data_IF_693786655296
#
_entry.id   IF_693786655296
#
_cell.length_a   1.000
_cell.length_b   1.000
_cell.length_c   1.000
_cell.angle_alpha   90.00
_cell.angle_beta   90.00
_cell.angle_gamma   90.00
#
_symmetry.space_group_name_H-M   'P 1'
#
loop_
_entity.id
_entity.type
_entity.pdbx_description
1 polymer ?
#
# COMPACT_ATOMS: atom_id res chain seq x y z
N UNK A 1 49.42 -54.99 36.77
CA UNK A 1 47.91 -54.48 37.17
C UNK A 1 47.94 -53.46 36.23
N UNK A 2 47.30 -54.00 35.09
CA UNK A 2 46.79 -53.31 33.74
C UNK A 2 45.69 -52.55 33.77
N UNK A 3 45.80 -51.10 33.71
CA UNK A 3 44.69 -50.11 33.36
C UNK A 3 44.63 -49.56 31.84
N UNK A 4 43.50 -49.87 31.71
CA UNK A 4 42.64 -49.69 30.25
C UNK A 4 43.06 -48.30 29.52
N UNK A 5 43.73 -48.21 28.92
CA UNK A 5 44.00 -46.77 27.92
C UNK A 5 42.53 -46.84 27.03
N UNK A 6 41.15 -47.18 27.09
CA UNK A 6 40.63 -47.11 25.80
C UNK A 6 39.74 -45.97 26.57
N UNK A 7 39.65 -45.01 25.89
CA UNK A 7 38.25 -43.69 25.26
C UNK A 7 38.54 -42.60 24.97
N UNK A 8 38.77 -41.76 23.95
CA UNK A 8 38.52 -40.58 23.62
C UNK A 8 38.93 -40.18 22.31
N UNK A 9 38.75 -41.21 21.22
CA UNK A 9 38.60 -40.80 20.20
C UNK A 9 36.82 -40.95 19.48
N UNK A 10 36.57 -39.36 19.84
CA UNK A 10 35.24 -39.40 18.66
C UNK A 10 35.67 -38.15 17.63
N UNK A 11 35.34 -38.89 16.52
CA UNK A 11 35.86 -37.87 15.22
C UNK A 11 34.84 -36.87 15.53
N UNK A 12 35.99 -35.53 15.83
CA UNK A 12 34.92 -34.28 15.53
C UNK A 12 34.37 -34.09 13.80
N UNK A 13 33.18 -34.44 13.63
CA UNK A 13 32.72 -33.61 12.70
C UNK A 13 32.06 -32.49 12.56
N UNK A 14 33.11 -31.65 12.19
CA UNK A 14 32.70 -30.44 11.56
C UNK A 14 32.10 -30.26 10.24
N UNK A 15 30.79 -30.34 10.87
CA UNK A 15 29.08 -30.27 9.81
C UNK A 15 29.75 -28.74 9.48
N UNK A 16 30.60 -28.75 8.15
CA UNK A 16 30.62 -27.35 7.67
C UNK A 16 29.24 -27.21 7.33
N UNK A 17 28.44 -25.26 7.50
CA UNK A 17 27.43 -25.52 6.72
C UNK A 17 27.29 -25.43 5.70
N UNK A 18 25.84 -26.24 5.44
CA UNK A 18 25.86 -26.72 4.24
C UNK A 18 25.31 -26.09 3.22
N UNK A 19 25.68 -24.77 3.07
CA UNK A 19 25.62 -23.66 2.05
C UNK A 19 26.80 -22.87 1.93
N UNK A 20 27.84 -22.83 1.65
CA UNK A 20 28.57 -21.33 1.30
C UNK A 20 28.16 -20.42 0.49
N UNK A 21 28.31 -19.60 1.33
CA UNK A 21 28.22 -18.14 0.71
C UNK A 21 28.46 -17.94 -0.56
N UNK A 22 27.72 -18.15 -1.67
CA UNK A 22 27.70 -17.92 -2.85
C UNK A 22 28.03 -16.17 -3.25
N UNK A 23 29.21 -15.83 -3.67
CA UNK A 23 29.25 -14.29 -3.92
C UNK A 23 28.62 -14.15 -5.06
N UNK A 24 27.91 -12.72 -5.12
CA UNK A 24 26.98 -12.51 -6.03
C UNK A 24 27.49 -11.45 -7.43
N UNK A 25 28.26 -12.14 -8.25
CA UNK A 25 28.38 -11.21 -9.49
C UNK A 25 28.32 -10.12 -9.77
N UNK A 26 29.32 -9.47 -9.04
CA UNK A 26 29.55 -7.78 -8.65
C UNK A 26 29.47 -7.60 -10.70
N UNK A 27 28.73 -6.54 -11.51
CA UNK A 27 29.00 -5.91 -13.14
C UNK A 27 30.57 -5.10 -12.58
N UNK A 28 31.31 -5.28 -13.93
CA UNK A 28 32.52 -4.60 -14.28
C UNK A 28 32.04 -2.98 -13.91
N UNK A 29 32.71 -2.25 -13.30
CA UNK A 29 32.80 -0.85 -12.97
C UNK A 29 32.65 -0.43 -14.82
N UNK A 30 33.32 -0.86 -15.40
CA UNK A 30 33.79 -0.20 -17.18
C UNK A 30 32.10 -0.34 -17.51
N UNK A 31 31.41 -1.55 -17.05
CA UNK A 31 30.19 -2.19 -17.74
C UNK A 31 28.52 -1.23 -17.57
N UNK A 32 28.73 -0.46 -16.53
CA UNK A 32 27.79 0.33 -16.34
C UNK A 32 27.98 1.62 -16.66
N UNK A 33 27.43 1.14 -18.28
CA UNK A 33 27.21 2.56 -18.96
C UNK A 33 25.78 2.43 -19.54
N UNK A 34 25.10 3.14 -19.89
CA UNK A 34 23.81 3.51 -19.89
C UNK A 34 23.24 2.74 -21.38
N UNK A 35 23.93 2.63 -22.54
CA UNK A 35 23.73 1.82 -23.20
C UNK A 35 23.55 0.01 -22.45
N UNK A 36 24.84 -0.31 -22.12
CA UNK A 36 24.68 -2.18 -21.56
C UNK A 36 23.21 -1.56 -20.30
N UNK A 37 23.24 -0.86 -19.62
CA UNK A 37 22.26 -0.70 -19.09
C UNK A 37 20.81 -0.59 -19.41
N UNK A 38 20.49 -0.09 -20.67
CA UNK A 38 19.70 -0.69 -21.59
C UNK A 38 19.51 -1.73 -21.99
N UNK A 39 20.51 -2.26 -22.92
CA UNK A 39 20.26 -3.43 -23.32
C UNK A 39 20.17 -5.04 -22.27
N UNK A 40 20.66 -4.54 -21.13
CA UNK A 40 20.28 -5.52 -19.74
C UNK A 40 19.04 -5.72 -19.55
N UNK A 41 18.07 -4.48 -19.09
CA UNK A 41 16.56 -4.02 -18.79
C UNK A 41 15.62 -4.90 -20.03
N UNK A 42 16.25 -4.70 -21.69
CA UNK A 42 15.65 -5.11 -22.72
C UNK A 42 15.74 -6.55 -22.60
N UNK A 43 16.69 -7.69 -22.71
CA UNK A 43 16.72 -9.18 -22.09
C UNK A 43 15.86 -9.15 -20.91
N UNK A 44 15.91 -8.53 -19.97
CA UNK A 44 15.26 -8.73 -18.29
C UNK A 44 13.47 -8.49 -19.09
N UNK A 45 13.37 -7.72 -19.41
CA UNK A 45 11.56 -7.73 -20.20
C UNK A 45 11.51 -9.23 -21.43
N UNK A 46 11.89 -9.28 -22.13
CA UNK A 46 12.37 -10.40 -23.56
C UNK A 46 11.85 -11.84 -22.13
N UNK A 47 13.21 -11.65 -21.17
CA UNK A 47 13.29 -12.85 -19.85
C UNK A 47 12.15 -13.09 -19.32
N UNK A 48 11.41 -11.94 -19.00
CA UNK A 48 10.18 -11.91 -17.45
C UNK A 48 8.80 -12.11 -17.97
N UNK A 49 8.87 -11.29 -19.13
CA UNK A 49 7.49 -10.88 -20.10
C UNK A 49 7.17 -11.66 -20.86
N UNK A 50 8.58 -11.68 -22.07
CA UNK A 50 8.11 -12.54 -23.01
C UNK A 50 8.70 -11.13 -24.51
N UNK A 51 8.58 -11.74 -25.77
CA UNK A 51 8.41 -10.56 -26.35
C UNK A 51 6.78 -10.57 -27.59
N UNK A 52 6.67 -9.88 -28.26
CA UNK A 52 5.68 -9.85 -29.30
C UNK A 52 4.47 -9.93 -28.74
N UNK A 53 3.86 -11.14 -28.77
CA UNK A 53 1.95 -11.27 -28.36
C UNK A 53 1.94 -11.64 -27.10
N UNK A 54 2.93 -11.86 -26.23
CA UNK A 54 3.20 -12.23 -24.43
C UNK A 54 3.34 -10.40 -24.04
N UNK A 55 3.96 -10.25 -24.45
CA UNK A 55 4.59 -8.70 -24.14
C UNK A 55 2.94 -7.78 -24.36
N UNK A 56 2.58 -8.15 -25.10
CA UNK A 56 0.74 -7.09 -25.32
C UNK A 56 -0.10 -7.93 -24.28
N UNK A 57 -0.06 -8.98 -24.13
CA UNK A 57 -0.57 -10.07 -23.59
C UNK A 57 -0.45 -9.52 -22.20
N UNK A 58 0.69 -9.28 -21.44
CA UNK A 58 0.98 -8.70 -20.31
C UNK A 58 0.59 -7.44 -20.29
N UNK A 59 0.79 -6.49 -20.52
CA UNK A 59 0.53 -5.31 -20.29
C UNK A 59 -1.11 -5.09 -20.47
N UNK A 60 -2.04 -6.16 -21.32
CA UNK A 60 -3.31 -5.89 -21.40
C UNK A 60 -3.77 -6.27 -20.23
N UNK A 61 -3.20 -7.54 -19.46
CA UNK A 61 -3.28 -7.64 -18.32
C UNK A 61 -3.06 -6.61 -17.16
N UNK A 62 -2.46 -5.79 -16.83
CA UNK A 62 -2.01 -4.67 -16.28
C UNK A 62 -2.90 -3.33 -16.16
N UNK A 63 -3.40 -3.33 -17.54
CA UNK A 63 -4.30 -2.58 -17.76
C UNK A 63 -5.96 -2.77 -17.73
N UNK A 64 -6.47 -4.55 -17.40
CA UNK A 64 -7.76 -4.85 -16.78
C UNK A 64 -7.67 -4.80 -15.16
N UNK A 65 -6.96 -4.63 -14.97
CA UNK A 65 -6.31 -5.47 -13.38
C UNK A 65 -6.25 -4.13 -12.16
N UNK A 66 -4.95 -3.82 -12.21
CA UNK A 66 -4.33 -2.49 -11.43
C UNK A 66 -4.79 -1.00 -12.32
N UNK A 67 -4.60 -1.07 -13.60
CA UNK A 67 -5.10 0.28 -13.75
C UNK A 67 -6.58 0.80 -13.53
N UNK A 68 -7.13 -0.15 -13.45
CA UNK A 68 -8.65 -0.28 -13.47
C UNK A 68 -9.00 0.77 -12.03
N UNK A 69 -7.81 0.70 -10.97
CA UNK A 69 -8.02 1.48 -9.62
C UNK A 69 -6.81 2.59 -9.11
N UNK A 70 -5.75 2.70 -9.86
CA UNK A 70 -4.52 2.96 -10.39
C UNK A 70 -4.45 3.52 -11.15
N UNK A 71 -4.50 3.99 -12.21
CA UNK A 71 -4.49 5.00 -13.86
C UNK A 71 -3.71 5.83 -14.08
N UNK A 72 -2.61 5.48 -13.36
CA UNK A 72 -1.27 6.80 -13.40
C UNK A 72 -0.40 6.30 -15.14
N UNK A 73 -0.82 5.40 -15.71
CA UNK A 73 -0.42 5.07 -17.05
C UNK A 73 -1.34 5.31 -18.09
N UNK A 74 -1.27 5.79 -19.07
CA UNK A 74 -2.32 5.60 -20.29
C UNK A 74 -2.26 4.56 -21.43
N UNK A 75 -3.20 3.60 -21.64
CA UNK A 75 -2.80 2.59 -22.02
C UNK A 75 -2.65 2.76 -23.93
N UNK A 76 -3.51 4.04 -24.21
CA UNK A 76 -3.18 4.10 -25.53
C UNK A 76 -1.87 4.80 -25.78
N UNK A 77 -1.52 5.53 -25.21
CA UNK A 77 0.28 6.19 -25.10
C UNK A 77 0.98 4.57 -25.26
N UNK A 78 1.07 3.84 -24.07
CA UNK A 78 2.31 2.80 -23.84
C UNK A 78 1.87 1.86 -24.90
N UNK A 79 0.75 1.41 -25.45
CA UNK A 79 1.01 0.75 -26.77
C UNK A 79 1.16 1.67 -27.66
N UNK A 80 1.01 2.83 -27.87
CA UNK A 80 1.90 3.50 -29.22
C UNK A 80 3.45 3.64 -28.93
N UNK A 81 4.27 3.42 -28.08
CA UNK A 81 5.01 3.54 -27.45
C UNK A 81 5.90 2.12 -27.75
N UNK A 82 5.02 1.07 -27.22
CA UNK A 82 5.61 0.11 -27.45
C UNK A 82 5.57 -0.56 -28.76
N UNK A 83 4.88 -0.24 -29.79
CA UNK A 83 4.46 -0.09 -31.52
C UNK A 83 5.52 0.37 -31.62
N UNK A 84 6.16 1.84 -31.51
CA UNK A 84 7.09 2.82 -32.33
C UNK A 84 8.03 1.45 -32.12
N UNK A 85 8.96 1.05 -30.87
CA UNK A 85 9.87 0.12 -30.42
C UNK A 85 9.68 -0.56 -31.95
N UNK A 86 9.02 -1.60 -31.51
CA UNK A 86 8.84 -3.01 -32.69
C UNK A 86 8.70 -2.37 -34.07
N UNK A 87 8.29 -1.07 -34.19
CA UNK A 87 8.47 -0.80 -35.97
C UNK A 87 10.01 0.18 -36.18
N UNK A 88 10.63 0.73 -35.62
CA UNK A 88 11.75 1.20 -35.85
C UNK A 88 13.31 0.53 -35.81
N UNK A 89 12.47 -0.88 -35.56
CA UNK A 89 13.81 -1.84 -34.63
C UNK A 89 15.07 -1.50 -33.83
N UNK A 90 14.25 -0.28 -33.00
CA UNK A 90 14.69 0.45 -31.89
C UNK A 90 14.87 -0.40 -30.99
N UNK A 91 16.31 0.07 -29.90
CA UNK A 91 15.99 -0.53 -28.69
C UNK A 91 15.07 0.46 -28.14
N UNK A 92 14.68 -0.40 -27.13
CA UNK A 92 13.37 0.51 -26.11
C UNK A 92 14.13 1.36 -25.09
N UNK A 93 13.45 2.59 -24.79
CA UNK A 93 14.26 3.46 -23.76
C UNK A 93 14.34 2.20 -22.48
N UNK A 94 15.57 3.09 -21.28
CA UNK A 94 15.63 1.87 -20.72
C UNK A 94 14.27 2.08 -19.33
N UNK A 95 13.85 3.46 -19.21
CA UNK A 95 12.82 3.71 -18.16
C UNK A 95 11.42 2.68 -18.99
N UNK A 96 11.11 2.71 -20.29
CA UNK A 96 10.05 2.30 -20.92
C UNK A 96 9.86 0.96 -20.20
N UNK A 97 11.16 0.19 -20.57
CA UNK A 97 11.71 -1.53 -20.00
C UNK A 97 11.45 -1.13 -18.62
N UNK A 98 12.20 -0.55 -17.78
CA UNK A 98 11.72 -0.56 -16.76
C UNK A 98 9.96 -0.62 -15.86
N UNK A 99 9.34 0.45 -16.40
CA UNK A 99 8.19 1.01 -16.56
C UNK A 99 7.36 -0.86 -16.69
N UNK A 100 7.31 -1.61 -17.87
CA UNK A 100 6.92 -2.74 -18.02
C UNK A 100 7.08 -3.75 -17.20
N UNK A 101 8.77 -4.00 -16.37
CA UNK A 101 8.72 -4.71 -15.93
C UNK A 101 7.87 -4.54 -14.06
N UNK A 102 8.05 -3.45 -13.81
CA UNK A 102 7.44 -2.51 -13.10
C UNK A 102 5.40 -3.17 -13.27
N UNK A 103 5.21 -2.91 -14.03
CA UNK A 103 3.79 -3.25 -14.44
C UNK A 103 3.43 -4.81 -14.01
N UNK A 104 4.40 -5.74 -14.53
CA UNK A 104 5.07 -7.00 -14.97
C UNK A 104 4.85 -7.64 -13.23
N UNK A 105 6.02 -7.13 -12.40
CA UNK A 105 5.99 -7.03 -10.67
C UNK A 105 4.33 -7.22 -10.22
N UNK A 106 4.06 -5.86 -10.22
CA UNK A 106 2.90 -5.42 -9.43
C UNK A 106 1.43 -6.40 -9.78
N UNK A 107 1.74 -7.21 -10.73
CA UNK A 107 0.75 -8.08 -11.32
C UNK A 107 0.77 -9.63 -10.39
N UNK A 108 1.89 -9.49 -9.74
CA UNK A 108 2.22 -10.94 -8.95
C UNK A 108 1.96 -10.94 -7.68
N UNK A 109 1.34 -12.53 -7.29
CA UNK A 109 0.71 -12.57 -6.63
C UNK A 109 1.65 -13.28 -5.28
N UNK A 110 0.75 -13.48 -3.76
CA UNK A 110 1.58 -14.71 -3.69
C UNK A 110 1.07 -16.28 -3.80
N UNK A 111 2.16 -17.19 -3.28
CA UNK A 111 1.88 -18.76 -3.77
C UNK A 111 1.81 -19.51 -2.45
N UNK A 112 0.82 -19.53 -1.90
CA UNK A 112 0.41 -20.52 -0.51
C UNK A 112 0.51 -19.32 0.63
N UNK A 113 0.36 -18.40 0.17
CA UNK A 113 0.47 -17.19 1.26
C UNK A 113 1.92 -16.57 1.85
N UNK A 114 2.78 -16.72 1.04
CA UNK A 114 4.25 -16.31 0.52
C UNK A 114 4.80 -15.90 -0.91
N UNK A 115 5.41 -14.71 -0.84
CA UNK A 115 5.68 -14.14 -2.25
C UNK A 115 6.82 -15.14 -2.43
N UNK A 116 6.93 -15.63 -3.59
CA UNK A 116 8.06 -16.57 -4.04
C UNK A 116 9.45 -15.76 -4.16
N UNK A 117 10.28 -16.88 -4.01
CA UNK A 117 11.84 -16.33 -4.29
C UNK A 117 11.80 -15.59 -5.53
N UNK A 118 11.31 -16.00 -6.73
CA UNK A 118 11.85 -14.80 -8.05
C UNK A 118 10.92 -13.99 -8.38
N UNK A 119 9.38 -13.75 -7.13
CA UNK A 119 9.37 -12.63 -7.36
C UNK A 119 10.01 -11.62 -6.42
N UNK A 120 10.59 -11.62 -4.87
CA UNK A 120 11.43 -11.33 -4.50
C UNK A 120 12.54 -10.75 -5.30
N UNK A 121 13.26 -11.71 -5.60
CA UNK A 121 14.64 -11.46 -7.18
C UNK A 121 14.12 -10.65 -7.90
N UNK A 122 13.24 -10.23 -8.57
CA UNK A 122 12.65 -9.78 -9.29
C UNK A 122 12.58 -8.42 -8.71
N UNK A 123 11.55 -8.08 -7.63
CA UNK A 123 12.03 -6.97 -6.62
C UNK A 123 13.21 -6.69 -6.74
N UNK A 124 13.74 -7.17 -5.96
CA UNK A 124 15.23 -6.27 -5.78
C UNK A 124 16.13 -5.97 -6.60
N UNK A 125 15.95 -6.98 -7.99
CA UNK A 125 16.51 -6.52 -9.13
C UNK A 125 16.21 -5.31 -9.72
N UNK A 126 15.06 -4.94 -9.80
CA UNK A 126 14.07 -3.43 -9.62
C UNK A 126 14.21 -2.50 -9.38
N UNK A 127 14.22 -2.95 -7.85
CA UNK A 127 15.67 -1.82 -6.62
C UNK A 127 16.54 -1.24 -7.13
N UNK A 128 17.23 -2.00 -7.57
CA UNK A 128 18.91 -2.41 -8.07
C UNK A 128 18.80 -0.88 -9.48
N UNK A 129 17.63 -1.33 -10.94
CA UNK A 129 17.82 -1.26 -11.60
C UNK A 129 17.13 0.62 -11.95
N UNK A 130 16.57 1.05 -10.23
CA UNK A 130 16.04 1.78 -10.56
C UNK A 130 17.06 2.90 -9.93
N UNK A 131 18.41 2.56 -8.96
CA UNK A 131 19.31 3.01 -8.43
C UNK A 131 20.23 3.48 -9.36
N UNK A 132 20.41 2.07 -10.44
CA UNK A 132 21.28 2.71 -11.41
C UNK A 132 20.80 3.73 -12.33
N UNK A 133 19.89 3.79 -12.59
CA UNK A 133 19.31 5.01 -13.83
C UNK A 133 19.12 6.05 -12.88
N UNK A 134 18.86 6.39 -11.84
CA UNK A 134 19.06 7.45 -10.61
C UNK A 134 20.42 8.15 -10.94
N UNK A 135 21.14 6.97 -10.38
CA UNK A 135 23.15 7.34 -10.39
C UNK A 135 23.22 8.10 -12.05
N UNK A 136 22.81 7.40 -12.94
CA UNK A 136 22.85 8.16 -14.49
C UNK A 136 22.26 8.72 -15.04
N UNK A 137 21.45 9.81 -14.13
CA UNK A 137 20.75 10.89 -14.19
C UNK A 137 19.36 11.07 -15.08
N UNK A 138 19.07 9.68 -14.85
CA UNK A 138 17.53 9.75 -15.42
C UNK A 138 16.35 9.86 -14.64
N UNK A 139 15.36 10.93 -14.96
CA UNK A 139 14.14 10.91 -13.78
C UNK A 139 13.23 11.15 -15.03
N UNK A 140 12.43 10.40 -15.46
CA UNK A 140 11.40 10.59 -16.90
C UNK A 140 9.90 10.70 -15.83
N UNK A 141 8.94 10.30 -16.86
CA UNK A 141 7.62 10.31 -16.38
C UNK A 141 7.06 8.69 -15.71
N UNK A 142 8.21 8.20 -17.50
CA UNK A 142 7.66 6.08 -16.96
C UNK A 142 8.71 5.57 -16.34
N UNK A 143 9.70 6.32 -15.83
CA UNK A 143 10.39 5.97 -14.77
C UNK A 143 10.08 6.16 -13.32
N UNK A 144 9.51 7.13 -12.63
CA UNK A 144 8.53 7.94 -11.99
C UNK A 144 7.01 7.07 -11.91
N UNK A 145 6.47 6.81 -13.16
CA UNK A 145 5.21 5.47 -12.94
C UNK A 145 5.81 4.00 -12.56
N UNK A 146 6.99 4.03 -12.99
CA UNK A 146 7.60 2.09 -12.91
C UNK A 146 8.05 2.51 -11.10
N UNK A 147 8.68 3.41 -10.53
CA UNK A 147 8.68 3.64 -8.96
C UNK A 147 7.42 3.51 -8.62
N UNK A 148 6.52 4.39 -8.73
CA UNK A 148 5.05 4.41 -8.11
C UNK A 148 4.53 2.90 -7.54
N UNK A 149 4.45 2.26 -9.14
CA UNK A 149 4.01 0.87 -9.35
C UNK A 149 4.67 -0.24 -7.77
N UNK A 150 6.40 0.01 -7.73
CA UNK A 150 7.26 -0.76 -6.52
C UNK A 150 7.05 -0.14 -5.47
N UNK A 151 6.41 0.84 -5.27
CA UNK A 151 5.69 1.53 -4.02
C UNK A 151 4.55 0.45 -3.63
N UNK A 152 3.99 0.79 -4.42
CA UNK A 152 2.39 0.22 -4.58
C UNK A 152 2.41 -1.38 -4.14
N UNK A 153 3.29 -2.12 -4.99
CA UNK A 153 3.95 -3.53 -4.82
C UNK A 153 4.40 -3.96 -3.37
N UNK A 154 5.07 -2.70 -2.69
CA UNK A 154 6.06 -2.63 -1.30
C UNK A 154 4.76 -2.74 -0.46
N UNK A 155 3.73 -1.86 -0.66
CA UNK A 155 2.83 -1.94 0.44
C UNK A 155 1.85 -2.92 0.67
N UNK A 156 1.50 -3.65 -0.60
CA UNK A 156 0.58 -4.66 -0.56
C UNK A 156 1.21 -5.71 -0.41
N UNK A 157 2.62 -6.11 0.04
CA UNK A 157 3.64 -7.20 0.65
C UNK A 157 3.95 -6.93 1.57
N UNK A 158 3.11 -5.49 2.57
CA UNK A 158 3.52 -5.59 3.92
C UNK A 158 5.77 -5.10 3.88
N UNK A 159 5.96 -4.65 2.70
CA UNK A 159 7.07 -4.37 2.62
C UNK A 159 7.72 -2.87 3.67
N UNK A 160 6.62 -2.49 4.39
CA UNK A 160 6.42 -0.55 5.12
C UNK A 160 7.76 0.15 4.96
N UNK A 161 8.43 -0.39 5.83
CA UNK A 161 10.15 0.36 5.48
C UNK A 161 10.79 0.58 3.85
N UNK A 162 10.25 -0.08 3.29
CA UNK A 162 10.67 0.27 1.62
C UNK A 162 9.87 0.99 1.41
N UNK A 163 8.54 0.83 1.22
CA UNK A 163 7.42 1.75 0.66
C UNK A 163 7.65 2.85 1.03
N UNK A 164 7.79 2.97 2.51
CA UNK A 164 8.15 4.75 3.51
C UNK A 164 9.51 5.20 2.44
N UNK A 165 10.37 4.61 2.49
CA UNK A 165 11.90 5.04 1.67
C UNK A 165 11.09 5.56 -0.25
N UNK A 166 10.42 4.49 -0.76
CA UNK A 166 10.20 5.01 -1.98
C UNK A 166 9.11 5.87 -2.21
N UNK A 167 7.78 5.96 -1.35
CA UNK A 167 7.28 6.58 -1.66
C UNK A 167 7.93 8.19 -1.39
N UNK A 168 8.58 8.67 -0.37
CA UNK A 168 9.66 10.17 0.17
C UNK A 168 10.27 10.33 -1.48
N UNK A 169 11.29 9.02 -2.09
CA UNK A 169 12.13 9.34 -3.26
C UNK A 169 10.85 9.90 -4.44
N UNK A 170 9.69 9.21 -4.52
CA UNK A 170 8.62 9.16 -5.79
C UNK A 170 8.76 10.80 -5.66
N UNK A 171 8.08 11.40 -4.70
CA UNK A 171 7.77 13.07 -3.68
C UNK A 171 8.44 13.64 -4.57
N UNK A 172 10.09 13.37 -4.44
CA UNK A 172 11.20 14.56 -4.60
C UNK A 172 11.57 14.20 -6.40
N UNK A 173 11.31 13.28 -6.72
CA UNK A 173 11.51 13.05 -8.39
C UNK A 173 10.44 13.55 -8.85
N UNK A 174 9.16 13.78 -8.44
CA UNK A 174 7.77 14.29 -8.96
C UNK A 174 7.86 15.73 -9.22
N UNK A 175 8.43 16.56 -7.41
CA UNK A 175 8.84 17.68 -7.83
C UNK A 175 9.92 18.40 -8.46
N UNK A 176 11.21 17.50 -8.93
CA UNK A 176 11.99 17.69 -9.88
C UNK A 176 11.46 17.73 -10.77
N UNK A 177 10.75 16.60 -11.55
CA UNK A 177 9.95 17.04 -12.76
C UNK A 177 8.75 17.91 -13.09
N UNK A 178 8.61 18.57 -12.33
CA UNK A 178 7.31 19.40 -11.55
C UNK A 178 6.03 19.26 -12.39
N UNK A 179 5.65 18.04 -11.92
CA UNK A 179 4.44 17.17 -11.89
C UNK A 179 3.40 17.81 -11.37
N UNK A 180 3.97 18.38 -9.89
CA UNK A 180 3.21 18.97 -8.97
C UNK A 180 2.41 20.11 -9.16
N UNK A 181 2.92 20.60 -10.21
CA UNK A 181 2.30 22.03 -10.75
C UNK A 181 0.81 21.94 -11.06
N UNK A 182 0.35 23.07 -11.13
CA UNK A 182 -0.97 23.53 -11.54
C UNK A 182 -1.06 22.71 -13.47
N UNK A 183 -2.26 22.75 -13.28
CA UNK A 183 -2.67 22.27 -14.95
C UNK A 183 -1.94 23.17 -16.27
N UNK A 184 -1.51 24.78 -16.07
CA UNK A 184 -1.49 25.16 -16.50
C UNK A 184 -0.15 24.96 -16.99
N UNK A 185 0.63 24.86 -15.85
CA UNK A 185 2.71 24.88 -15.69
C UNK A 185 2.73 23.80 -15.99
N UNK A 186 1.64 22.39 -16.14
CA UNK A 186 1.90 21.07 -16.90
C UNK A 186 2.25 21.15 -18.32
N UNK A 187 1.27 22.04 -18.79
CA UNK A 187 1.10 22.33 -20.54
C UNK A 187 2.61 22.90 -20.77
N UNK A 188 3.30 24.09 -20.04
CA UNK A 188 4.72 23.80 -20.45
C UNK A 188 5.48 22.93 -20.81
N UNK A 189 5.66 21.89 -19.51
CA UNK A 189 5.81 20.50 -18.93
C UNK A 189 5.96 19.88 -20.24
N UNK A 190 4.98 19.24 -20.38
CA UNK A 190 4.70 18.27 -21.29
C UNK A 190 3.90 19.08 -22.94
N UNK A 191 4.19 18.74 -23.87
CA UNK A 191 3.61 19.43 -24.66
C UNK A 191 2.15 18.25 -25.57
N UNK A 192 2.13 17.53 -24.80
CA UNK A 192 1.19 16.30 -25.55
C UNK A 192 -0.01 16.28 -24.38
N UNK A 193 -1.11 16.92 -24.47
CA UNK A 193 -2.32 16.94 -24.00
C UNK A 193 -2.40 15.23 -22.91
N UNK A 194 -2.11 13.93 -23.76
CA UNK A 194 -2.37 13.18 -22.99
C UNK A 194 -1.36 12.77 -21.73
N UNK A 195 -0.07 13.27 -22.49
CA UNK A 195 1.53 13.47 -21.15
C UNK A 195 0.45 13.99 -20.08
N UNK A 196 0.29 15.17 -20.12
CA UNK A 196 -0.19 16.03 -19.00
C UNK A 196 -1.20 15.23 -18.39
N UNK A 197 -2.41 14.86 -19.19
CA UNK A 197 -3.08 14.06 -18.33
C UNK A 197 -2.71 12.72 -17.44
N UNK A 198 -1.42 11.84 -18.38
CA UNK A 198 -0.89 11.24 -17.37
C UNK A 198 -0.06 11.86 -16.15
N UNK A 199 0.59 13.14 -16.04
CA UNK A 199 1.46 13.27 -14.90
C UNK A 199 0.61 13.98 -14.00
N UNK A 200 -0.63 14.36 -14.36
CA UNK A 200 -1.87 14.60 -13.04
C UNK A 200 -1.68 13.07 -12.30
N UNK A 201 -2.53 12.42 -13.45
CA UNK A 201 -3.30 10.79 -12.52
C UNK A 201 -1.87 10.35 -12.11
N UNK A 202 -0.75 10.75 -12.04
CA UNK A 202 0.22 10.22 -11.29
C UNK A 202 0.54 11.24 -10.57
N UNK A 203 0.94 12.37 -10.32
CA UNK A 203 0.89 13.41 -9.14
C UNK A 203 -0.34 12.50 -8.18
N UNK A 204 -1.52 12.40 -8.17
CA UNK A 204 -2.57 11.29 -7.57
C UNK A 204 -2.16 10.40 -7.54
N UNK A 205 -1.59 9.44 -7.90
CA UNK A 205 -1.20 7.94 -6.88
C UNK A 205 -0.20 8.89 -6.03
N UNK A 206 0.68 9.61 -6.43
CA UNK A 206 2.25 9.40 -5.22
C UNK A 206 0.68 10.40 -3.72
N UNK A 207 0.08 10.67 -4.34
CA UNK A 207 -0.42 11.80 -2.94
C UNK A 207 -1.22 10.49 -2.53
N UNK A 208 -1.67 9.76 -3.09
CA UNK A 208 -2.61 8.45 -2.51
C UNK A 208 -1.75 7.31 -1.56
N UNK A 209 -0.57 7.41 -2.63
CA UNK A 209 0.46 6.43 -1.63
C UNK A 209 1.36 6.85 -0.95
N UNK A 210 1.52 8.19 -0.70
CA UNK A 210 2.33 8.87 0.75
C UNK A 210 1.36 8.88 1.42
N UNK A 211 0.05 8.82 1.70
CA UNK A 211 -0.95 9.62 2.61
C UNK A 211 -1.47 8.02 3.57
N UNK A 212 -1.41 6.44 2.62
CA UNK A 212 -1.63 4.92 2.82
C UNK A 212 -0.62 4.65 4.14
N UNK A 213 -0.44 5.45 5.28
CA UNK A 213 -0.05 5.52 6.20
C UNK A 213 -0.52 4.19 7.08
N UNK A 214 -0.25 2.84 6.17
CA UNK A 214 -0.90 1.57 6.82
C UNK A 214 -0.11 0.57 7.85
N UNK A 215 0.90 0.94 7.95
CA UNK A 215 1.84 0.68 9.16
C UNK A 215 0.89 0.68 10.14
N UNK A 216 1.33 -0.26 10.90
CA UNK A 216 1.29 -0.48 12.32
C UNK A 216 2.23 0.54 13.33
N UNK A 217 1.32 1.18 14.65
CA UNK A 217 2.17 2.17 15.09
C UNK A 217 3.16 2.45 15.68
N UNK A 218 4.35 1.78 15.13
CA UNK A 218 6.01 1.49 15.69
C UNK A 218 6.67 1.73 14.61
N UNK A 219 6.33 2.28 13.48
CA UNK A 219 7.22 3.02 12.77
C UNK A 219 7.21 4.56 12.60
N UNK A 220 8.00 5.52 12.69
CA UNK A 220 8.79 7.19 12.81
C UNK A 220 7.21 7.50 11.69
N UNK A 221 7.08 8.23 12.24
CA UNK A 221 5.86 9.00 11.46
C UNK A 221 6.68 10.71 10.66
N UNK A 222 6.80 11.09 9.34
CA UNK A 222 7.00 11.87 8.72
C UNK A 222 5.86 12.45 7.86
N UNK A 223 4.53 12.90 8.45
CA UNK A 223 3.39 13.40 7.75
C UNK A 223 4.68 14.76 6.28
N UNK A 224 4.56 14.49 4.83
CA UNK A 224 4.52 15.66 4.25
C UNK A 224 3.55 16.06 4.07
N UNK A 225 3.41 17.23 4.38
CA UNK A 225 2.14 18.10 3.72
C UNK A 225 2.27 18.75 2.98
N UNK A 226 1.80 17.59 2.15
CA UNK A 226 1.23 18.05 0.21
C UNK A 226 0.09 18.90 0.23
N UNK A 227 0.40 20.40 0.23
CA UNK A 227 -0.60 21.57 0.29
C UNK A 227 -1.23 20.96 -1.11
N UNK A 228 -2.19 20.53 -1.27
CA UNK A 228 -3.00 20.85 -2.47
C UNK A 228 -4.06 21.62 -1.58
N UNK A 229 -4.91 22.68 -2.63
CA UNK A 229 -5.97 23.41 -2.13
C UNK A 229 -6.86 22.42 -2.11
N UNK A 230 -7.68 22.29 -1.16
CA UNK A 230 -8.83 21.61 -1.08
C UNK A 230 -9.79 21.79 -2.69
N UNK A 231 -10.26 20.57 -3.16
CA UNK A 231 -11.36 20.96 -4.16
C UNK A 231 -12.41 21.82 -3.04
N UNK A 232 -12.23 22.55 -2.90
CA UNK A 232 -12.96 23.66 -2.57
C UNK A 232 -14.65 24.07 -2.75
N UNK A 233 -15.18 22.54 -3.35
CA UNK A 233 -16.16 22.18 -3.80
C UNK A 233 -16.87 21.59 -2.55
N UNK A 234 -17.63 21.79 -1.97
CA UNK A 234 -18.91 21.17 -0.88
C UNK A 234 -19.94 20.70 -1.50
N UNK A 235 -19.34 20.33 -3.03
CA UNK A 235 -20.66 20.18 -4.03
C UNK A 235 -20.19 18.79 -5.25
N UNK A 236 -20.07 17.96 -4.18
CA UNK A 236 -19.61 16.74 -4.85
C UNK A 236 -20.20 15.88 -5.79
N UNK A 237 -22.01 16.13 -4.54
CA UNK A 237 -22.91 15.84 -5.40
C UNK A 237 -23.24 16.04 -6.71
N UNK A 238 -22.49 17.18 -7.43
CA UNK A 238 -22.72 17.36 -8.47
C UNK A 238 -22.26 17.08 -9.89
N UNK A 239 -20.91 16.56 -9.67
CA UNK A 239 -20.25 16.25 -10.54
C UNK A 239 -19.75 14.94 -10.66
N UNK A 240 -20.11 13.91 -12.00
CA UNK A 240 -19.62 12.64 -11.86
C UNK A 240 -17.86 12.47 -11.90
N UNK A 241 -17.50 12.30 -10.82
CA UNK A 241 -16.12 12.49 -10.28
C UNK A 241 -16.14 11.11 -10.65
N UNK A 242 -14.40 10.57 -11.48
CA UNK A 242 -13.91 9.52 -11.78
C UNK A 242 -13.42 8.63 -10.44
N UNK A 243 -13.43 7.31 -10.40
CA UNK A 243 -13.18 6.97 -9.04
C UNK A 243 -11.39 6.92 -8.47
N UNK A 244 -10.68 7.51 -9.45
CA UNK A 244 -9.72 7.50 -8.87
C UNK A 244 -9.37 8.79 -8.36
N UNK A 245 -10.31 10.14 -8.43
CA UNK A 245 -10.18 11.21 -8.16
C UNK A 245 -11.22 11.11 -6.49
N UNK A 246 -12.23 10.69 -6.40
CA UNK A 246 -12.60 10.20 -5.11
C UNK A 246 -11.62 9.39 -4.12
N UNK A 247 -10.81 8.24 -5.06
CA UNK A 247 -9.69 7.79 -4.20
C UNK A 247 -8.69 8.56 -3.58
N UNK A 248 -8.18 9.78 -4.00
CA UNK A 248 -7.30 10.62 -3.48
C UNK A 248 -8.15 11.45 -2.81
N UNK A 249 -9.72 11.90 -2.82
CA UNK A 249 -9.95 12.64 -1.85
C UNK A 249 -10.10 11.97 -0.91
N UNK A 250 -10.50 10.45 -0.04
CA UNK A 250 -10.64 9.46 0.82
C UNK A 250 -9.45 9.89 1.04
N UNK A 251 -8.12 9.42 0.71
CA UNK A 251 -7.03 9.75 1.47
C UNK A 251 -6.52 10.33 1.52
N UNK A 252 -6.97 12.02 1.68
CA UNK A 252 -6.62 13.14 2.15
C UNK A 252 -7.53 13.01 3.28
N UNK A 253 -8.99 12.54 3.07
CA UNK A 253 -9.76 12.45 4.57
C UNK A 253 -9.01 11.62 5.60
N UNK A 254 -8.46 10.80 5.15
CA UNK A 254 -7.78 9.62 6.16
C UNK A 254 -6.37 10.12 6.66
N UNK A 255 -6.13 11.29 5.82
CA UNK A 255 -4.54 12.26 6.45
C UNK A 255 -4.92 13.01 7.53
N UNK A 256 -5.57 13.50 7.14
CA UNK A 256 -6.37 14.65 8.33
C UNK A 256 -7.02 13.86 9.24
N UNK A 257 -7.34 12.57 9.30
CA UNK A 257 -7.92 11.70 10.72
C UNK A 257 -6.48 11.67 11.39
N UNK A 258 -5.78 10.99 10.51
CA UNK A 258 -4.26 10.63 11.13
C UNK A 258 -3.56 11.99 11.78
N UNK A 259 -3.85 12.58 11.37
CA UNK A 259 -2.74 13.86 11.85
C UNK A 259 -3.49 14.69 12.83
N UNK A 260 -4.75 14.68 12.94
CA UNK A 260 -5.70 15.08 14.03
C UNK A 260 -5.25 13.90 15.04
N UNK A 261 -5.55 13.01 14.78
CA UNK A 261 -5.29 11.69 16.33
C UNK A 261 -3.57 11.97 16.93
N UNK A 262 -2.94 12.39 16.20
CA UNK A 262 -1.32 12.33 16.57
C UNK A 262 -1.27 13.59 16.91
N UNK A 263 -1.59 14.69 16.76
CA UNK A 263 -1.53 15.94 17.32
C UNK A 263 -2.42 15.36 18.77
N UNK A 264 -3.38 15.10 18.72
CA UNK A 264 -4.32 14.74 19.85
C UNK A 264 -3.79 14.15 21.07
N UNK A 265 -2.82 13.39 20.44
CA UNK A 265 -1.99 12.08 21.58
C UNK A 265 -1.36 13.04 21.95
N UNK A 266 -0.06 13.44 20.76
CA UNK A 266 0.82 14.56 21.20
C UNK A 266 0.17 16.00 22.42
N UNK A 267 -0.44 16.16 22.26
CA UNK A 267 -0.92 17.60 22.84
C UNK A 267 -2.43 17.19 23.60
N UNK A 268 -2.58 17.78 25.12
CA UNK A 268 -3.62 17.19 25.50
C UNK A 268 -4.76 18.14 25.41
N UNK A 269 -4.64 18.96 24.37
CA UNK A 269 -5.94 20.17 23.91
C UNK A 269 -6.66 19.67 22.63
N UNK A 270 -7.86 18.62 22.75
CA UNK A 270 -8.55 18.14 21.86
C UNK A 270 -9.04 19.34 21.16
N UNK A 271 -8.91 18.98 19.75
CA UNK A 271 -9.69 20.40 18.81
C UNK A 271 -11.16 19.40 18.28
N UNK A 272 -12.14 19.67 19.55
CA UNK A 272 -13.79 19.62 18.92
C UNK A 272 -13.98 19.72 17.87
N UNK A 273 -13.73 21.09 17.26
CA UNK A 273 -14.26 22.01 16.17
C UNK A 273 -13.52 21.24 15.02
N UNK A 274 -12.61 21.17 15.41
CA UNK A 274 -11.95 20.33 13.82
C UNK A 274 -12.50 18.39 14.08
N UNK A 275 -12.57 17.81 15.16
CA UNK A 275 -13.14 16.56 14.94
C UNK A 275 -14.43 16.72 14.01
N UNK A 276 -15.76 17.45 14.75
CA UNK A 276 -17.07 18.24 14.07
C UNK A 276 -16.54 18.15 12.85
N UNK A 277 -15.88 19.07 11.99
CA UNK A 277 -15.51 19.27 10.77
C UNK A 277 -15.28 17.64 9.76
N UNK A 278 -14.26 17.29 10.86
CA UNK A 278 -13.69 15.85 10.20
C UNK A 278 -14.90 14.65 9.81
N UNK A 279 -16.14 14.70 10.94
CA UNK A 279 -16.64 13.80 11.24
C UNK A 279 -18.33 13.95 9.98
N UNK A 280 -18.01 15.86 9.40
CA UNK A 280 -19.10 15.98 8.32
C UNK A 280 -18.37 15.59 7.54
N UNK A 281 -17.25 15.87 7.01
CA UNK A 281 -16.84 15.22 6.07
C UNK A 281 -16.86 14.36 5.46
N UNK A 282 -16.70 13.67 6.01
CA UNK A 282 -16.73 11.90 6.74
C UNK A 282 -18.31 11.89 6.00
N UNK A 283 -19.04 11.66 6.88
CA UNK A 283 -20.29 11.77 6.92
C UNK A 283 -20.76 11.79 5.21
N UNK A 284 -20.68 13.24 4.88
CA UNK A 284 -20.86 13.47 3.51
C UNK A 284 -20.44 12.97 2.65
N UNK A 285 -19.36 12.43 2.48
CA UNK A 285 -18.63 11.96 1.61
C UNK A 285 -19.25 10.56 1.71
N UNK A 286 -19.44 9.53 2.60
CA UNK A 286 -20.03 8.51 2.83
C UNK A 286 -21.41 8.71 1.98
N UNK A 287 -21.94 9.36 2.08
CA UNK A 287 -23.92 9.25 1.58
C UNK A 287 -23.53 8.99 0.07
N UNK A 288 -22.37 9.49 -0.58
CA UNK A 288 -22.06 9.78 -1.52
C UNK A 288 -21.78 8.16 -2.90
N UNK A 289 -21.65 7.42 -1.97
CA UNK A 289 -21.93 5.95 -2.01
C UNK A 289 -22.98 4.87 -2.02
N UNK A 290 -24.32 5.95 -1.60
CA UNK A 290 -25.10 4.70 -1.14
C UNK A 290 -25.79 5.15 -2.17
N UNK A 291 -26.08 4.37 -3.02
CA UNK A 291 -26.77 3.99 -3.95
C UNK A 291 -28.36 3.58 -3.81
N UNK A 292 -29.63 4.45 -4.28
CA UNK A 292 -30.78 3.94 -3.89
C UNK A 292 -31.48 2.45 -3.95
N UNK A 293 -30.54 1.71 -4.12
CA UNK A 293 -30.57 0.10 -3.65
C UNK A 293 -30.63 -0.16 -2.66
N UNK A 294 -31.65 -1.35 -2.32
CA UNK A 294 -31.88 -1.37 -0.75
C UNK A 294 -30.63 -2.73 0.05
N UNK A 295 -29.52 -2.53 -0.41
CA UNK A 295 -28.24 -3.58 0.22
C UNK A 295 -27.04 -2.31 -0.47
N UNK A 296 -26.33 -1.97 0.80
CA UNK A 296 -24.75 -1.58 0.92
C UNK A 296 -23.80 -2.12 0.11
N UNK A 297 -22.93 -1.38 -0.69
CA UNK A 297 -21.92 -1.49 -1.71
C UNK A 297 -20.54 -2.57 -0.64
N UNK A 298 -20.58 -3.66 -1.35
CA UNK A 298 -19.87 -4.56 -1.37
C UNK A 298 -18.50 -3.91 -0.41
N UNK A 299 -17.84 -4.91 0.78
CA UNK A 299 -16.51 -3.89 1.61
C UNK A 299 -15.32 -3.93 0.20
N UNK A 300 -15.43 -4.73 -0.50
CA UNK A 300 -14.54 -4.94 -1.14
C UNK A 300 -14.53 -4.64 -2.94
N UNK A 301 -15.42 -3.69 -3.24
CA UNK A 301 -15.56 -2.78 -4.78
C UNK A 301 -15.71 -1.74 -4.56
N UNK A 302 -15.01 -1.06 -3.85
CA UNK A 302 -14.51 0.50 -3.93
C UNK A 302 -13.43 0.83 -2.96
N UNK A 303 -12.22 1.32 -3.95
CA UNK A 303 -11.32 1.71 -2.73
C UNK A 303 -11.41 2.96 -1.93
N UNK A 304 -12.07 4.05 -2.50
CA UNK A 304 -12.04 4.91 -2.10
C UNK A 304 -13.29 5.15 -0.22
N UNK A 305 -14.49 4.27 -0.90
CA UNK A 305 -15.50 3.74 0.36
C UNK A 305 -14.29 3.06 1.52
N UNK A 306 -13.56 1.94 1.15
CA UNK A 306 -12.61 1.23 2.10
C UNK A 306 -11.58 2.49 2.72
N UNK A 307 -11.56 3.25 1.72
CA UNK A 307 -10.43 4.76 2.55
C UNK A 307 -11.28 5.37 3.45
N UNK A 308 -12.35 6.01 3.13
CA UNK A 308 -13.33 6.56 4.39
C UNK A 308 -13.99 6.14 5.18
N UNK A 309 -14.18 4.59 5.06
CA UNK A 309 -14.55 3.77 6.29
C UNK A 309 -13.36 3.45 7.20
N UNK A 310 -12.11 3.58 6.67
CA UNK A 310 -11.03 3.48 7.47
C UNK A 310 -11.05 4.69 8.55
N UNK A 311 -11.00 5.41 7.75
CA UNK A 311 -10.95 6.95 8.42
C UNK A 311 -12.21 7.37 9.12
N UNK A 312 -13.26 6.98 8.93
CA UNK A 312 -14.33 6.80 9.73
C UNK A 312 -14.35 5.63 11.12
N UNK A 313 -13.56 4.91 11.22
CA UNK A 313 -13.37 3.87 12.19
C UNK A 313 -11.75 4.47 13.30
N UNK A 314 -10.95 5.18 12.76
CA UNK A 314 -9.83 5.48 13.60
C UNK A 314 -10.40 7.07 14.20
N UNK A 315 -11.59 7.58 13.27
CA UNK A 315 -12.11 8.91 14.02
C UNK A 315 -12.99 8.52 15.88
N UNK A 316 -13.66 7.58 15.46
CA UNK A 316 -14.91 7.24 16.11
C UNK A 316 -14.17 6.67 17.35
N UNK A 317 -13.32 5.54 16.73
CA UNK A 317 -12.67 4.56 17.84
C UNK A 317 -11.61 5.99 18.92
N UNK A 318 -11.00 6.74 18.52
CA UNK A 318 -10.66 7.88 19.21
C UNK A 318 -11.55 8.20 19.90
N UNK A 319 -12.56 8.78 19.63
CA UNK A 319 -13.73 9.60 20.46
C UNK A 319 -14.55 8.57 21.24
N UNK A 320 -14.31 7.50 20.73
CA UNK A 320 -15.28 6.67 22.05
C UNK A 320 -14.23 6.26 23.21
N UNK A 321 -12.93 6.58 23.50
CA UNK A 321 -12.03 6.42 24.57
C UNK A 321 -11.62 8.35 24.96
N UNK A 322 -12.27 9.09 24.78
CA UNK A 322 -11.87 10.77 25.33
C UNK A 322 -13.19 10.88 26.54
N UNK A 323 -12.31 11.25 27.64
CA UNK A 323 -12.89 11.42 28.62
C UNK A 323 -13.06 13.09 28.40
N UNK A 324 -14.15 13.52 28.13
CA UNK A 324 -14.75 15.06 28.14
C UNK A 324 -15.64 15.18 28.72
N UNK A 325 -15.36 15.90 29.76
CA UNK A 325 -17.00 16.55 30.88
C UNK A 325 -17.83 16.38 29.75
N UNK A 326 -19.28 16.09 30.98
CA UNK A 326 -20.57 15.57 30.02
C UNK A 326 -20.70 15.57 28.48
N UNK A 327 -19.86 14.14 28.06
CA UNK A 327 -19.79 13.81 26.27
C UNK A 327 -20.32 12.44 26.54
N UNK A 328 -21.20 11.61 27.86
CA UNK A 328 -21.64 10.06 27.37
C UNK A 328 -22.54 10.28 26.06
N UNK A 329 -23.24 10.85 26.06
CA UNK A 329 -24.34 10.76 24.40
C UNK A 329 -23.29 10.94 23.19
N UNK A 330 -22.06 11.40 23.46
CA UNK A 330 -21.73 11.54 22.28
C UNK A 330 -20.24 10.30 21.80
N UNK A 331 -19.83 9.86 22.85
CA UNK A 331 -19.12 8.24 23.26
C UNK A 331 -20.33 7.25 22.80
N UNK A 332 -21.17 6.93 23.34
CA UNK A 332 -22.69 5.95 23.21
C UNK A 332 -22.92 5.87 21.82
N UNK A 333 -23.00 7.46 20.98
CA UNK A 333 -23.47 7.32 19.76
C UNK A 333 -21.94 7.03 18.47
N UNK A 334 -20.86 7.41 19.12
CA UNK A 334 -19.82 6.74 18.60
C UNK A 334 -19.78 5.27 18.61
N UNK A 335 -19.68 4.64 19.70
CA UNK A 335 -19.68 3.54 20.47
C UNK A 335 -20.67 2.72 18.95
N UNK A 336 -22.13 3.19 18.98
CA UNK A 336 -23.30 2.53 17.89
C UNK A 336 -22.62 2.99 16.40
N UNK A 337 -22.76 3.89 15.91
CA UNK A 337 -21.87 4.14 14.71
C UNK A 337 -20.80 3.13 14.24
N UNK A 338 -19.77 2.82 15.48
CA UNK A 338 -18.78 1.89 15.18
C UNK A 338 -19.37 0.46 14.34
N UNK A 339 -19.90 0.25 15.50
CA UNK A 339 -21.12 -1.21 15.83
C UNK A 339 -21.57 -1.48 14.54
N UNK A 340 -22.61 -0.17 14.11
CA UNK A 340 -22.87 -0.54 12.76
C UNK A 340 -21.78 -0.51 11.87
N UNK A 341 -20.76 0.48 11.33
CA UNK A 341 -19.75 -0.05 10.31
C UNK A 341 -19.33 -0.70 10.31
N UNK A 342 -18.63 -1.71 11.47
CA UNK A 342 -18.34 -2.87 11.73
C UNK A 342 -18.74 -4.20 11.13
N UNK A 343 -20.75 -4.28 11.33
CA UNK A 343 -21.37 -4.92 10.77
C UNK A 343 -21.75 -4.97 9.28
N UNK A 344 -21.49 -3.66 8.45
CA UNK A 344 -21.48 -3.44 7.57
C UNK A 344 -20.67 -3.79 6.72
N UNK A 345 -19.41 -3.72 7.20
CA UNK A 345 -18.19 -4.17 6.60
C UNK A 345 -18.22 -5.48 7.05
N UNK A 346 -18.30 -6.31 7.86
CA UNK A 346 -18.42 -7.99 8.25
C UNK A 346 -19.45 -8.40 7.07
N UNK A 347 -20.85 -8.20 6.78
CA UNK A 347 -21.72 -8.12 5.65
C UNK A 347 -21.26 -9.32 4.56
N UNK A 348 -20.24 -8.50 4.08
CA UNK A 348 -19.12 -8.78 2.65
C UNK A 348 -18.99 -10.11 3.15
N UNK A 349 -18.65 -10.22 4.42
CA UNK A 349 -17.64 -11.88 4.54
C UNK A 349 -18.94 -12.91 4.32
N UNK A 350 -18.58 -14.32 3.29
CA UNK A 350 -18.88 -15.81 2.93
C UNK A 350 -19.80 -14.71 1.70
N UNK A 351 -19.82 -13.98 1.05
CA UNK A 351 -20.14 -13.18 -0.34
C UNK A 351 -19.13 -13.23 -1.42
N UNK A 352 -19.15 -14.06 -2.39
CA UNK A 352 -18.16 -13.93 -3.89
C UNK A 352 -18.15 -12.34 -3.96
N UNK A 353 -16.77 -12.13 -3.75
CA UNK A 353 -16.80 -10.31 -4.62
C UNK A 353 -16.72 -10.34 -5.77
N UNK A 354 -17.88 -9.10 -5.62
CA UNK A 354 -18.55 -8.90 -6.85
C UNK A 354 -17.28 -8.59 -8.03
N UNK A 355 -15.87 -8.61 -8.09
CA UNK A 355 -15.08 -8.04 -8.64
C UNK A 355 -14.22 -9.12 -8.74
N UNK A 356 -13.32 -9.51 -9.62
CA UNK A 356 -12.27 -10.08 -9.85
C UNK A 356 -11.14 -10.47 -8.53
N UNK A 357 -10.15 -11.70 -8.35
CA UNK A 357 -9.48 -10.99 -7.59
C UNK A 357 -8.18 -10.82 -7.85
N UNK A 358 -8.13 -9.96 -9.35
CA UNK A 358 -7.00 -9.41 -9.98
C UNK A 358 -7.09 -8.25 -9.70
N UNK A 359 -8.47 -7.77 -9.48
CA UNK A 359 -9.03 -6.49 -10.13
C UNK A 359 -8.88 -5.84 -7.92
N UNK A 360 -8.93 -6.45 -7.04
CA UNK A 360 -8.64 -6.04 -5.85
C UNK A 360 -7.70 -5.23 -5.01
N UNK A 361 -7.87 -3.98 -4.66
CA UNK A 361 -6.99 -3.09 -5.01
C UNK A 361 -6.33 -3.47 -3.30
N UNK A 362 -5.25 -2.82 -3.51
CA UNK A 362 -3.99 -2.80 -1.73
C UNK A 362 -4.61 -2.09 -1.06
N UNK A 363 -5.51 -0.48 -1.46
CA UNK A 363 -5.88 -0.12 -0.27
C UNK A 363 -7.02 -0.26 0.36
N UNK A 364 -7.82 -1.84 0.38
CA UNK A 364 -9.26 -2.42 0.75
C UNK A 364 -8.51 -3.07 2.24
N UNK A 365 -7.61 -3.81 2.16
CA UNK A 365 -7.18 -4.46 3.47
C UNK A 365 -7.16 -3.63 5.07
N UNK A 366 -6.59 -2.11 5.20
CA UNK A 366 -6.56 -1.91 6.14
C UNK A 366 -8.38 -1.20 7.17
N UNK A 367 -8.99 -1.68 5.92
CA UNK A 367 -10.51 -0.89 6.67
C UNK A 367 -11.25 -2.00 7.60
N UNK A 368 -10.72 -3.56 6.47
CA UNK A 368 -11.20 -4.64 7.51
C UNK A 368 -10.61 -4.67 8.63
N UNK A 369 -9.19 -4.83 8.31
CA UNK A 369 -8.33 -5.35 9.73
C UNK A 369 -8.54 -4.20 10.48
N UNK A 370 -8.84 -2.82 10.92
CA UNK A 370 -9.21 -1.73 11.70
C UNK A 370 -10.89 -2.34 11.77
N UNK A 371 -11.65 -2.52 11.32
CA UNK A 371 -12.79 -2.94 11.89
C UNK A 371 -12.44 -4.53 13.03
N UNK A 372 -12.23 -5.43 12.35
CA UNK A 372 -12.00 -6.40 13.32
C UNK A 372 -11.34 -5.92 14.61
N UNK A 373 -10.35 -5.05 14.34
CA UNK A 373 -9.38 -4.18 15.96
C UNK A 373 -10.55 -3.84 16.93
N UNK A 374 -11.43 -2.84 16.02
CA UNK A 374 -12.48 -2.35 16.87
C UNK A 374 -13.20 -3.78 17.52
N UNK A 375 -13.69 -4.76 17.17
CA UNK A 375 -14.08 -5.92 17.65
C UNK A 375 -13.58 -6.88 18.80
N UNK A 376 -12.22 -6.48 18.28
CA UNK A 376 -11.23 -7.02 19.73
C UNK A 376 -11.40 -6.49 20.37
N UNK A 377 -10.92 -5.49 20.16
CA UNK A 377 -11.36 -4.16 21.48
C UNK A 377 -12.39 -4.28 22.40
N UNK A 378 -13.31 -4.23 21.62
CA UNK A 378 -15.38 -4.25 22.76
C UNK A 378 -14.93 -5.65 23.83
N UNK A 379 -14.59 -6.06 22.89
CA UNK A 379 -14.17 -7.84 23.37
C UNK A 379 -13.48 -7.88 25.16
N UNK A 380 -12.58 -7.19 24.83
CA UNK A 380 -11.49 -6.90 25.87
C UNK A 380 -12.07 -6.00 27.22
N UNK A 381 -13.03 -5.14 26.64
CA UNK A 381 -13.55 -4.01 27.38
C UNK A 381 -14.87 -4.85 28.28
N UNK A 382 -15.66 -5.93 27.38
CA UNK A 382 -17.01 -5.96 27.63
C UNK A 382 -16.57 -7.68 28.82
N UNK A 383 -15.41 -8.14 29.11
CA UNK A 383 -15.04 -9.55 28.88
C UNK A 383 -15.87 -10.32 29.12
N UNK A 384 -17.06 -10.80 28.41
CA UNK A 384 -18.28 -11.67 28.56
C UNK A 384 -18.62 -12.01 27.18
N UNK A 385 -18.05 -11.36 25.83
CA UNK A 385 -19.05 -12.05 24.59
C UNK A 385 -17.71 -12.45 23.62
N UNK A 386 -17.81 -13.60 23.43
CA UNK A 386 -17.25 -14.17 22.49
C UNK A 386 -16.95 -13.40 21.28
N UNK A 387 -15.90 -13.22 20.50
CA UNK A 387 -16.06 -12.32 19.32
C UNK A 387 -15.98 -12.59 17.99
N UNK A 388 -15.71 -13.96 18.09
CA UNK A 388 -15.30 -14.73 17.00
C UNK A 388 -16.88 -14.75 15.98
N UNK A 389 -18.34 -14.21 16.13
CA UNK A 389 -19.08 -14.41 15.64
C UNK A 389 -18.82 -12.81 14.42
N UNK A 390 -18.13 -12.05 15.32
CA UNK A 390 -18.11 -10.35 14.77
C UNK A 390 -16.90 -10.34 13.52
N UNK A 391 -15.75 -11.42 14.17
CA UNK A 391 -14.22 -11.14 13.85
C UNK A 391 -14.03 -12.56 12.70
N UNK A 392 -14.84 -13.16 12.57
CA UNK A 392 -14.65 -14.32 11.62
C UNK A 392 -14.99 -13.62 10.05
N UNK A 393 -16.40 -13.19 9.80
CA UNK A 393 -16.93 -12.15 8.32
C UNK A 393 -15.62 -11.25 8.10
N UNK A 394 -14.61 -10.65 9.26
CA UNK A 394 -13.26 -9.95 8.45
C UNK A 394 -12.57 -11.07 8.17
N UNK A 395 -11.99 -11.92 9.28
CA UNK A 395 -11.30 -13.15 8.73
C UNK A 395 -11.12 -13.24 7.09
N UNK A 396 -12.50 -13.63 6.81
CA UNK A 396 -12.51 -14.45 5.49
C UNK A 396 -12.49 -13.63 4.23
N UNK A 397 -12.84 -12.12 4.50
CA UNK A 397 -12.69 -10.89 3.60
C UNK A 397 -10.98 -10.46 3.68
N UNK A 398 -10.13 -10.75 4.47
CA UNK A 398 -9.10 -11.10 4.67
C UNK A 398 -8.15 -11.77 4.20
N UNK A 399 -8.53 -12.73 4.15
CA UNK A 399 -8.12 -14.16 3.40
C UNK A 399 -7.98 -14.04 1.77
N UNK A 400 -9.19 -13.99 1.86
CA UNK A 400 -9.70 -13.56 0.08
C UNK A 400 -8.65 -12.23 -0.56
N UNK A 401 -8.18 -11.10 0.35
CA UNK A 401 -7.40 -10.23 -0.12
C UNK A 401 -5.82 -10.93 0.30
N UNK A 402 -5.78 -11.91 0.91
CA UNK A 402 -4.41 -12.37 1.40
C UNK A 402 -4.01 -13.30 -0.15
N UNK A 403 -4.75 -13.84 -0.80
CA UNK A 403 -4.71 -14.26 -2.21
C UNK A 403 -4.09 -13.43 -3.19
N UNK A 404 -3.98 -12.05 -2.90
CA UNK A 404 -3.31 -11.19 -3.73
C UNK A 404 -2.32 -10.29 -3.47
N UNK A 405 -2.50 -10.03 -1.63
CA UNK A 405 -1.41 -9.00 -1.22
C UNK A 405 -1.54 -9.40 0.47
N UNK A 406 -0.23 -10.28 0.29
CA UNK A 406 0.61 -11.11 1.94
C UNK A 406 0.39 -9.44 2.95
N UNK A 407 0.04 -8.16 2.70
CA UNK A 407 -0.23 -7.61 3.91
C UNK A 407 -1.39 -7.98 4.76
N UNK A 408 -2.62 -8.18 3.69
CA UNK A 408 -4.26 -9.11 4.22
C UNK A 408 -3.61 -10.20 4.71
N UNK A 409 -2.53 -11.34 4.38
CA UNK A 409 -2.75 -12.47 5.56
C UNK A 409 -2.03 -12.18 6.80
N UNK A 410 -0.50 -10.89 6.45
CA UNK A 410 -0.26 -10.35 8.24
C UNK A 410 -0.62 -9.53 9.43
N UNK A 411 -2.13 -9.39 8.58
CA UNK A 411 -3.34 -8.69 10.00
C UNK A 411 -3.90 -9.72 9.97
N UNK A 412 -4.16 -10.57 9.63
CA UNK A 412 -5.60 -11.83 9.66
C UNK A 412 -4.56 -12.63 10.58
N UNK A 413 -3.30 -12.58 10.44
CA UNK A 413 -2.50 -13.35 11.98
C UNK A 413 -2.14 -12.54 13.11
N UNK A 414 -2.08 -11.50 13.19
CA UNK A 414 -1.88 -10.61 14.11
C UNK A 414 -3.18 -10.39 15.11
N UNK A 415 -4.48 -10.53 14.46
CA UNK A 415 -5.47 -10.83 15.06
C UNK A 415 -5.20 -11.71 16.26
N UNK A 416 -5.01 -13.25 15.34
CA UNK A 416 -4.71 -14.58 16.18
C UNK A 416 -3.59 -14.55 17.34
N UNK A 417 -2.78 -13.53 17.01
CA UNK A 417 -1.90 -13.48 17.90
C UNK A 417 -2.56 -12.60 19.40
N UNK A 418 -3.28 -11.67 18.97
CA UNK A 418 -3.74 -10.65 20.54
C UNK A 418 -4.58 -11.33 20.57
N UNK A 419 -5.87 -12.34 20.65
CA UNK A 419 -6.28 -12.92 20.90
C UNK A 419 -5.75 -14.03 21.89
N UNK A 420 -5.31 -14.59 21.66
CA UNK A 420 -4.11 -15.86 22.23
C UNK A 420 -3.29 -15.61 23.30
N UNK A 421 -2.76 -14.24 23.32
CA UNK A 421 -1.86 -13.40 23.70
C UNK A 421 -1.99 -12.27 24.56
N UNK A 422 -2.37 -11.69 25.22
CA UNK A 422 -3.54 -10.26 25.98
C UNK A 422 -1.90 -9.44 26.24
N UNK A 423 -0.94 -9.83 26.95
CA UNK A 423 0.02 -9.06 27.87
C UNK A 423 1.10 -8.57 26.84
N UNK A 424 1.05 -8.55 25.50
CA UNK A 424 2.83 -8.24 24.60
C UNK A 424 2.27 -7.08 24.54
N UNK A 425 1.35 -6.37 24.54
CA UNK A 425 1.26 -5.18 23.94
C UNK A 425 1.52 -3.91 25.07
N UNK A 426 1.78 -4.08 26.19
CA UNK A 426 1.95 -3.23 27.66
C UNK A 426 3.46 -3.73 28.23
N UNK A 427 3.94 -4.81 28.03
CA UNK A 427 5.57 -4.73 28.12
C UNK A 427 6.56 -4.51 27.40
N UNK A 428 6.66 -3.01 26.44
CA UNK A 428 7.95 -2.63 25.95
C UNK A 428 7.98 -1.37 26.81
N UNK A 429 8.80 -1.97 28.24
CA UNK A 429 9.65 -0.84 28.82
C UNK A 429 10.14 -0.92 30.36
N UNK A 430 10.69 -2.12 30.77
CA UNK A 430 12.00 -2.09 31.59
C UNK A 430 12.49 -3.27 31.60
N UNK A 431 13.84 -3.26 31.02
CA UNK A 431 14.85 -4.17 31.52
C UNK A 431 15.82 -2.92 31.98
N UNK A 432 16.10 -2.40 33.04
CA UNK A 432 17.07 -1.45 33.16
C UNK A 432 18.63 -2.56 33.07
N UNK A 433 19.43 -2.00 32.02
CA UNK A 433 20.53 -1.93 31.85
C UNK A 433 20.88 -1.71 33.74
N UNK A 434 21.09 -2.42 34.64
CA UNK A 434 22.01 -2.57 35.68
C UNK A 434 22.88 -3.53 35.70
N UNK A 435 24.53 -3.52 35.51
CA UNK A 435 25.11 -4.46 35.75
C UNK A 435 26.42 -3.83 34.88
N UNK A 436 27.44 -3.29 35.52
CA UNK A 436 28.67 -3.34 35.65
C UNK A 436 29.02 -1.47 35.52
N UNK A 437 29.65 -1.38 37.24
CA UNK A 437 31.26 -1.29 37.94
C UNK A 437 30.93 -2.10 38.82
#
# INVERSE_FOLDING_TARGET
MHADQSRLNKPCDYLLPAKAHRLLPVPDWADLTPSNLRYTLEVQVSSIVGDGLQLQAAAAFYFRTVHTWFPIISESCYNLQLSNVRVQTGSAPSDLSLLTLCMALVCKGPVGGELPLSTRSMYASLKSFVALLEAMGTNSLEMLQGRLLLTVFEIGHAMYPSAYISTAANIRAAVSLGINAAYEDLRKVFRDPQKVEEARQTWRGIVITDRSDLAPKDAHQMVFVLNQDPVDSEDWAKVEVDSFTRLAHASQLLDRVLVHIHTTQSHPLFNSVEAVQILKSLTSFLMTFQSGDSNPPHPLSDSALALCRSAMLETLEVGSHMTIPDNEYCIRTSLNILKSLVHEIGRGGGISPPVEMMTLSVFLPHCIYKAAMVCLGDARVSGWVDPEPSIRPLKDLLGCLGMRWVAASTWRTLQTMNYTNPDRTLLGKSRDLTGDM
#
